data_IF_823629791019
#
_entry.id   IF_823629791019
#
_cell.length_a   1.000
_cell.length_b   1.000
_cell.length_c   1.000
_cell.angle_alpha   90.00
_cell.angle_beta   90.00
_cell.angle_gamma   90.00
#
_symmetry.space_group_name_H-M   'P 1'
#
loop_
_entity.id
_entity.type
_entity.pdbx_description
1 polymer ?
#
# COMPACT_ATOMS: atom_id res chain seq x y z
N UNK A 1 -23.64 -0.74 -0.19
CA UNK A 1 -22.50 -1.18 0.23
C UNK A 1 -21.74 -0.71 -0.47
N UNK A 2 -19.93 -0.65 0.86
CA UNK A 2 -19.06 -0.09 0.33
C UNK A 2 -18.16 -0.99 0.83
N UNK A 3 -16.86 -1.04 -0.01
CA UNK A 3 -15.62 -1.50 0.51
C UNK A 3 -14.65 -0.55 1.79
N UNK A 4 -14.76 -1.01 2.95
CA UNK A 4 -14.22 0.08 3.86
C UNK A 4 -13.06 -0.83 4.32
N UNK A 5 -12.07 -1.94 4.01
CA UNK A 5 -10.89 -2.42 4.18
C UNK A 5 -10.59 -3.25 3.37
N UNK A 6 -9.09 -3.41 2.76
CA UNK A 6 -8.32 -4.73 2.51
C UNK A 6 -7.60 -5.12 3.22
N UNK A 7 -6.74 -6.38 3.10
CA UNK A 7 -6.09 -7.02 3.90
C UNK A 7 -4.96 -7.26 2.85
N UNK A 8 -3.98 -7.42 2.74
CA UNK A 8 -2.92 -8.25 1.93
C UNK A 8 -1.72 -8.67 2.51
N UNK A 9 -1.19 -9.63 2.25
CA UNK A 9 0.05 -10.35 3.01
C UNK A 9 1.12 -9.39 2.33
N UNK A 10 2.11 -9.47 3.55
CA UNK A 10 3.76 -9.40 3.05
C UNK A 10 4.32 -9.56 3.46
N UNK A 11 5.67 -9.90 2.59
CA UNK A 11 6.97 -10.88 3.14
C UNK A 11 8.12 -10.02 3.85
N UNK A 12 7.21 -8.66 3.89
CA UNK A 12 8.65 -7.62 4.89
C UNK A 12 7.55 -7.06 4.89
N UNK A 13 7.28 -6.74 6.11
CA UNK A 13 6.29 -6.12 6.45
C UNK A 13 6.93 -4.43 6.86
N UNK A 14 7.95 -4.51 7.12
CA UNK A 14 9.08 -3.14 7.88
C UNK A 14 8.90 -2.22 6.85
N UNK A 15 9.31 -2.97 4.93
CA UNK A 15 9.68 -2.57 3.74
C UNK A 15 8.64 -1.83 3.30
N UNK A 16 7.29 -2.66 3.73
CA UNK A 16 6.09 -2.64 3.21
C UNK A 16 4.84 -1.67 4.13
N UNK A 17 5.64 -0.90 4.78
CA UNK A 17 5.21 -0.25 5.74
C UNK A 17 5.74 1.11 5.28
N UNK A 18 7.35 1.19 5.06
CA UNK A 18 7.81 2.30 4.29
C UNK A 18 7.58 2.60 2.83
N UNK A 19 7.03 1.68 1.88
CA UNK A 19 6.94 1.91 0.87
C UNK A 19 5.42 2.41 0.54
N UNK A 20 4.37 2.12 1.59
CA UNK A 20 2.76 2.53 1.38
C UNK A 20 2.91 3.91 2.49
N UNK A 21 3.83 4.49 3.13
CA UNK A 21 3.82 5.80 3.63
C UNK A 21 4.94 6.78 2.83
N UNK A 22 5.19 6.26 1.74
CA UNK A 22 5.86 6.87 0.62
C UNK A 22 5.03 7.21 -0.18
N UNK A 23 3.87 5.85 -0.63
CA UNK A 23 2.63 6.13 -1.26
C UNK A 23 1.70 7.68 -1.09
N UNK A 24 1.75 8.05 0.19
CA UNK A 24 0.85 8.90 0.88
C UNK A 24 -0.18 8.23 1.78
N UNK A 25 0.04 6.72 1.91
CA UNK A 25 -1.25 6.82 2.90
C UNK A 25 -0.86 6.94 4.58
N UNK A 26 -1.95 7.28 5.27
CA UNK A 26 -1.42 7.26 6.71
C UNK A 26 -1.24 6.08 7.56
N UNK A 27 -0.22 6.09 8.14
CA UNK A 27 -0.17 4.83 8.90
C UNK A 27 -0.96 5.28 10.22
N UNK A 28 -1.75 4.11 10.58
CA UNK A 28 -2.86 4.42 11.95
C UNK A 28 -2.48 3.46 12.79
N UNK A 29 -2.08 1.92 12.78
CA UNK A 29 -2.09 1.33 13.04
C UNK A 29 -0.75 0.24 13.02
N UNK A 30 0.32 0.15 13.71
CA UNK A 30 1.20 -0.27 14.30
C UNK A 30 1.64 -1.64 14.72
N UNK A 31 1.09 -2.84 14.58
CA UNK A 31 1.85 -4.11 15.93
C UNK A 31 2.74 -4.64 15.17
N UNK A 32 3.87 -4.77 15.02
CA UNK A 32 4.93 -5.35 14.71
C UNK A 32 5.17 -6.58 15.43
N UNK A 33 6.00 -7.42 15.09
CA UNK A 33 6.05 -7.49 13.57
C UNK A 33 5.42 -8.34 12.89
N UNK A 34 3.71 -8.39 13.12
CA UNK A 34 2.67 -8.80 12.02
C UNK A 34 2.05 -7.72 11.30
N UNK A 35 1.33 -7.06 11.60
CA UNK A 35 0.30 -6.24 11.01
C UNK A 35 0.52 -4.41 11.18
N UNK A 36 0.50 -4.06 10.08
CA UNK A 36 0.27 -2.44 9.92
C UNK A 36 -1.75 -2.37 9.38
N UNK A 37 -1.76 -1.09 9.61
CA UNK A 37 -2.89 -0.29 8.92
C UNK A 37 -3.23 0.69 8.91
N UNK A 38 -3.25 1.27 7.36
CA UNK A 38 -3.13 2.70 6.97
C UNK A 38 -4.88 3.28 6.61
N UNK A 39 -4.88 4.38 6.36
CA UNK A 39 -6.15 5.11 6.10
C UNK A 39 -5.73 5.95 4.74
N UNK A 40 -6.72 5.75 3.99
CA UNK A 40 -6.05 6.53 2.68
C UNK A 40 -6.45 8.12 2.75
N UNK A 41 -6.02 8.83 2.21
CA UNK A 41 -6.20 10.47 2.03
C UNK A 41 -6.82 10.81 1.81
N UNK A 42 -7.61 9.98 1.29
CA UNK A 42 -8.71 10.64 0.29
C UNK A 42 -10.09 9.74 0.51
N UNK A 43 -10.68 9.69 1.68
CA UNK A 43 -11.50 8.76 1.85
C UNK A 43 -11.47 7.89 3.03
N UNK A 44 -12.76 7.41 3.22
CA UNK A 44 -12.42 6.43 4.66
C UNK A 44 -12.50 5.08 4.36
N UNK A 45 -11.67 4.97 3.30
CA UNK A 45 -11.04 3.38 3.27
C UNK A 45 -9.72 2.98 4.42
N UNK A 46 -9.47 1.73 4.25
CA UNK A 46 -8.56 1.49 4.87
C UNK A 46 -7.69 0.21 4.39
N UNK A 47 -6.42 0.06 4.41
CA UNK A 47 -5.66 -0.94 3.53
C UNK A 47 -4.54 -1.26 4.72
N UNK A 48 -4.58 -2.54 4.76
CA UNK A 48 -3.75 -3.21 5.55
C UNK A 48 -3.14 -4.13 5.28
N UNK A 49 -1.89 -4.86 6.14
CA UNK A 49 -0.90 -5.19 5.49
C UNK A 49 -0.97 -6.52 7.01
N UNK A 50 -0.29 -7.98 6.78
CA UNK A 50 0.31 -8.76 7.54
C UNK A 50 1.36 -9.52 7.08
N UNK A 51 2.44 -9.45 7.88
CA UNK A 51 3.47 -10.65 7.76
C UNK A 51 2.97 -11.96 7.20
N UNK A 52 3.94 -12.34 6.35
CA UNK A 52 3.72 -13.87 5.92
C UNK A 52 4.95 -14.15 5.40
N UNK A 53 5.08 -15.42 5.68
CA UNK A 53 6.12 -15.79 5.07
C UNK A 53 6.34 -16.52 3.76
N UNK A 54 5.07 -17.00 3.08
CA UNK A 54 4.98 -17.21 1.46
C UNK A 54 3.70 -16.95 1.37
N UNK A 55 3.94 -16.15 -0.05
CA UNK A 55 3.50 -15.57 -0.92
C UNK A 55 2.27 -16.92 -1.84
N UNK A 56 0.74 -16.59 -1.97
CA UNK A 56 -0.12 -17.75 -2.79
C UNK A 56 0.43 -17.65 -4.22
N UNK A 57 1.11 -18.64 -4.89
CA UNK A 57 1.56 -18.84 -6.26
C UNK A 57 0.27 -18.26 -7.25
N UNK A 58 0.66 -17.70 -8.28
CA UNK A 58 -0.29 -17.74 -9.32
C UNK A 58 -0.48 -15.65 -9.09
N UNK A 59 -1.71 -15.40 -9.80
CA UNK A 59 -1.88 -13.68 -9.76
C UNK A 59 -1.75 -12.95 -8.58
N UNK A 60 -2.03 -13.96 -7.80
CA UNK A 60 -2.37 -13.07 -6.16
C UNK A 60 -3.55 -11.53 -6.11
N UNK A 61 -3.46 -11.06 -5.40
CA UNK A 61 -4.61 -9.64 -5.04
C UNK A 61 -3.71 -8.39 -5.88
N UNK A 62 -4.59 -7.87 -6.70
CA UNK A 62 -4.18 -6.66 -7.23
C UNK A 62 -5.25 -5.54 -6.66
N UNK A 63 -4.52 -4.57 -5.90
CA UNK A 63 -5.11 -3.50 -5.11
C UNK A 63 -4.69 -2.37 -5.89
N UNK A 64 -5.86 -1.59 -6.42
CA UNK A 64 -6.01 -0.30 -7.31
C UNK A 64 -6.19 1.01 -6.28
N UNK A 65 -5.31 1.73 -6.61
CA UNK A 65 -5.54 3.50 -5.80
C UNK A 65 -5.81 3.94 -6.49
N UNK A 66 -7.13 5.08 -6.78
CA UNK A 66 -7.20 5.96 -7.14
C UNK A 66 -7.04 7.23 -6.79
N UNK A 67 -6.07 8.33 -8.16
CA UNK A 67 -5.66 9.45 -7.47
C UNK A 67 -5.78 10.95 -8.28
N UNK A 68 -6.13 11.83 -8.12
CA UNK A 68 -6.36 12.70 -9.26
C UNK A 68 -5.47 13.13 -10.15
N UNK A 69 -4.25 13.29 -9.49
CA UNK A 69 -3.18 14.28 -10.34
C UNK A 69 -2.30 12.81 -10.00
N UNK A 70 -2.64 11.73 -11.37
CA UNK A 70 -1.92 10.72 -11.11
C UNK A 70 -0.37 10.95 -11.88
N UNK A 71 0.22 11.59 -12.89
CA UNK A 71 1.35 12.19 -13.36
C UNK A 71 2.23 13.05 -12.32
N UNK A 72 1.42 13.54 -12.01
CA UNK A 72 2.62 14.21 -11.06
C UNK A 72 2.25 13.66 -9.40
N UNK A 73 1.30 12.83 -9.27
CA UNK A 73 1.89 11.85 -8.02
C UNK A 73 3.08 11.04 -8.61
N UNK A 74 3.10 10.33 -9.41
CA UNK A 74 4.40 9.37 -10.44
C UNK A 74 5.71 9.68 -10.12
N UNK A 75 5.93 11.42 -10.56
CA UNK A 75 6.68 12.24 -10.62
C UNK A 75 7.40 11.97 -9.55
N UNK A 76 6.60 12.78 -8.43
CA UNK A 76 6.98 12.85 -7.00
C UNK A 76 7.38 11.54 -6.42
N UNK A 77 6.72 10.72 -6.78
CA UNK A 77 7.42 8.95 -6.24
C UNK A 77 8.36 8.88 -6.77
N UNK A 78 8.98 8.73 -8.32
CA UNK A 78 10.34 8.75 -8.95
C UNK A 78 11.28 9.50 -7.89
N UNK A 79 11.01 10.64 -8.17
CA UNK A 79 12.21 11.90 -7.32
C UNK A 79 12.56 11.02 -5.96
N UNK A 80 11.46 10.34 -5.12
CA UNK A 80 11.53 9.88 -3.82
C UNK A 80 12.73 8.47 -3.96
N UNK A 81 12.50 8.58 -5.33
CA UNK A 81 13.79 6.71 -5.75
C UNK A 81 13.05 5.59 -6.18
N UNK A 82 11.21 5.67 -5.82
CA UNK A 82 9.92 4.97 -6.17
C UNK A 82 10.44 3.99 -7.32
N UNK A 83 10.72 2.90 -7.69
CA UNK A 83 10.66 2.58 -9.14
C UNK A 83 9.20 1.71 -9.52
N UNK A 84 8.94 1.80 -10.88
CA UNK A 84 7.51 1.65 -11.33
C UNK A 84 7.88 0.81 -12.32
N UNK A 85 6.88 -0.79 -12.33
CA UNK A 85 7.30 -2.07 -13.02
C UNK A 85 6.71 -1.41 -14.71
N UNK A 86 5.79 -0.85 -14.24
CA UNK A 86 5.27 0.16 -15.51
C UNK A 86 4.42 1.36 -15.55
N UNK A 87 5.26 2.47 -16.42
CA UNK A 87 4.45 3.73 -16.77
C UNK A 87 2.91 3.39 -16.48
N UNK A 88 2.37 5.16 -15.21
CA UNK A 88 0.86 4.52 -15.68
C UNK A 88 0.37 5.40 -17.51
#
# INVERSE_FOLDING_TARGET
MNLNQITVPSLDLTKSILFYKELGLNLIVKALPNYARFECPDGNSTFSLHQTNELSKGEGICVYFECENLDEYVENLKQKGIQFDTEP
#
